data_IF_962998254070
#
_entry.id   IF_962998254070
#
_cell.length_a   1.000
_cell.length_b   1.000
_cell.length_c   1.000
_cell.angle_alpha   90.00
_cell.angle_beta   90.00
_cell.angle_gamma   90.00
#
_symmetry.space_group_name_H-M   'P 1'
#
loop_
_entity.id
_entity.type
_entity.pdbx_description
1 polymer ?
#
# COMPACT_ATOMS: atom_id res chain seq x y z
N UNK A 1 -18.81 -8.79 -4.78
CA UNK A 1 -18.45 -7.98 -3.24
C UNK A 1 -16.23 -8.14 -2.94
N UNK A 2 -15.88 -6.84 -3.18
CA UNK A 2 -14.50 -7.23 -2.66
C UNK A 2 -14.01 -7.95 -1.45
N UNK A 3 -13.18 -9.17 -1.86
CA UNK A 3 -12.64 -9.89 -0.80
C UNK A 3 -11.55 -8.94 0.35
N UNK A 4 -10.82 -7.52 0.28
CA UNK A 4 -10.04 -6.82 0.53
C UNK A 4 -11.30 -5.45 1.20
N UNK A 5 -11.53 -5.36 2.38
CA UNK A 5 -12.20 -3.83 2.48
C UNK A 5 -10.73 -2.62 2.44
N UNK A 6 -11.33 -1.47 1.71
CA UNK A 6 -10.91 0.15 1.27
C UNK A 6 -9.10 -0.19 2.45
N UNK A 7 -9.61 -0.28 3.45
CA UNK A 7 -8.12 0.08 4.52
C UNK A 7 -6.87 -1.09 4.05
N UNK A 8 -7.64 -2.46 4.05
CA UNK A 8 -6.44 -3.17 3.97
C UNK A 8 -5.91 -3.73 2.61
N UNK A 9 -6.70 -3.13 1.48
CA UNK A 9 -5.99 -3.00 0.18
C UNK A 9 -5.22 -1.50 0.10
N UNK A 10 -5.83 -0.09 0.59
CA UNK A 10 -4.60 0.60 1.01
C UNK A 10 -3.34 0.57 1.63
N UNK A 11 -3.76 -0.91 3.06
CA UNK A 11 -2.26 -0.90 3.03
C UNK A 11 -1.33 -1.99 2.47
N UNK A 12 -1.90 -2.78 1.78
CA UNK A 12 -1.40 -3.56 0.84
C UNK A 12 -0.41 -2.80 0.03
N UNK A 13 -1.04 -1.82 -0.53
CA UNK A 13 -0.76 -1.93 -2.00
C UNK A 13 0.18 -0.08 -1.52
N UNK A 14 0.36 0.00 -0.21
CA UNK A 14 1.49 0.97 0.64
C UNK A 14 2.90 0.79 0.32
N UNK A 15 2.39 -0.93 0.80
CA UNK A 15 3.80 -1.30 0.92
C UNK A 15 4.16 -2.49 -0.18
N UNK A 16 3.26 -3.02 -1.24
CA UNK A 16 3.74 -3.96 -2.46
C UNK A 16 5.14 -3.18 -3.16
N UNK A 17 6.25 -3.86 -2.79
CA UNK A 17 7.07 -3.81 -3.75
C UNK A 17 7.53 -4.68 -4.58
N UNK A 18 7.41 -6.24 -4.45
CA UNK A 18 7.88 -7.07 -5.19
C UNK A 18 6.48 -8.19 -5.00
N UNK A 19 5.85 -8.64 -5.98
CA UNK A 19 6.26 -8.43 -7.52
C UNK A 19 5.14 -6.97 -7.74
N UNK A 20 5.87 -5.57 -8.10
CA UNK A 20 5.44 -4.80 -8.58
C UNK A 20 4.99 -4.65 -9.86
N UNK A 21 5.08 -5.52 -11.03
CA UNK A 21 5.24 -5.64 -12.41
C UNK A 21 3.60 -6.38 -12.20
N UNK A 22 2.94 -7.01 -11.56
CA UNK A 22 1.67 -7.54 -12.12
C UNK A 22 0.60 -6.51 -11.51
N UNK A 23 0.90 -5.35 -10.91
CA UNK A 23 -0.13 -3.86 -10.02
C UNK A 23 0.44 -3.52 -11.59
N UNK A 24 1.57 -2.91 -12.26
CA UNK A 24 1.74 -1.42 -13.15
C UNK A 24 1.07 -2.46 -14.69
N UNK A 25 1.07 -3.67 -15.00
CA UNK A 25 0.58 -4.17 -15.70
C UNK A 25 -1.39 -4.23 -16.12
N UNK A 26 -1.52 -4.73 -14.36
CA UNK A 26 -3.15 -4.10 -13.87
C UNK A 26 -3.67 -3.31 -14.52
N UNK A 27 -3.15 -2.27 -13.84
CA UNK A 27 -3.02 -0.67 -13.88
C UNK A 27 -3.62 -0.11 -15.67
N UNK A 28 -2.41 -0.47 -16.03
CA UNK A 28 -2.35 -0.55 -17.51
C UNK A 28 -3.65 -0.81 -18.55
N UNK A 29 -4.13 -2.44 -18.29
CA UNK A 29 -5.60 -2.96 -18.68
C UNK A 29 -6.59 -2.14 -17.97
N UNK A 30 -6.91 -1.79 -16.56
CA UNK A 30 -7.41 -1.22 -16.00
C UNK A 30 -7.79 0.19 -17.58
N UNK A 31 -7.10 0.96 -17.22
CA UNK A 31 -6.56 2.20 -18.25
C UNK A 31 -7.35 1.67 -19.56
N UNK A 32 -7.09 0.83 -20.27
CA UNK A 32 -7.26 0.27 -21.75
C UNK A 32 -8.71 -0.43 -21.76
N UNK A 33 -9.00 -0.99 -21.16
CA UNK A 33 -10.30 -1.75 -20.65
C UNK A 33 -11.56 -0.56 -20.03
N UNK A 34 -11.27 0.43 -19.50
CA UNK A 34 -11.94 0.98 -18.99
C UNK A 34 -12.94 1.79 -20.02
N UNK A 35 -14.24 1.90 -19.71
CA UNK A 35 -15.30 2.34 -20.40
C UNK A 35 -16.03 3.42 -20.01
N UNK A 36 -15.40 3.68 -18.75
CA UNK A 36 -15.64 5.34 -18.34
C UNK A 36 -14.31 6.57 -18.02
N UNK A 37 -14.81 7.64 -18.01
CA UNK A 37 -13.71 8.60 -17.70
C UNK A 37 -12.60 8.17 -16.51
N UNK A 38 -11.55 8.35 -17.17
CA UNK A 38 -10.44 8.44 -16.16
C UNK A 38 -9.49 9.70 -16.01
N UNK A 39 -9.79 10.16 -14.78
CA UNK A 39 -8.85 11.59 -14.39
C UNK A 39 -8.21 11.78 -13.29
N UNK A 40 -7.35 11.95 -13.33
CA UNK A 40 -6.07 12.58 -12.36
C UNK A 40 -6.06 13.66 -11.65
N UNK A 41 -6.76 13.45 -10.43
CA UNK A 41 -7.71 14.56 -9.45
C UNK A 41 -6.00 15.36 -9.15
N UNK A 42 -5.18 13.89 -8.54
CA UNK A 42 -3.99 14.92 -8.08
C UNK A 42 -2.41 13.64 -8.71
N UNK A 43 -2.01 14.37 -9.59
CA UNK A 43 -0.86 13.76 -9.89
C UNK A 43 0.04 13.34 -9.09
N UNK A 44 0.52 11.81 -9.30
CA UNK A 44 1.88 11.26 -8.25
C UNK A 44 2.91 12.83 -7.82
N UNK A 45 2.50 13.11 -6.38
CA UNK A 45 3.60 13.89 -6.01
C UNK A 45 4.45 13.26 -4.52
N UNK A 46 5.62 14.04 -4.61
CA UNK A 46 6.45 13.66 -3.37
C UNK A 46 6.07 14.48 -2.32
N UNK A 47 6.00 14.10 -0.91
CA UNK A 47 6.06 15.14 0.21
C UNK A 47 6.34 14.05 1.66
N UNK A 48 6.19 15.09 2.30
CA UNK A 48 6.76 14.59 3.92
C UNK A 48 5.54 14.30 5.14
N UNK A 49 5.13 13.32 5.64
CA UNK A 49 4.41 12.93 6.32
C UNK A 49 5.03 12.51 7.65
N UNK A 50 4.36 13.03 9.12
CA UNK A 50 4.78 13.06 10.18
C UNK A 50 4.69 11.89 10.58
N UNK A 51 5.81 10.74 10.89
CA UNK A 51 5.16 9.45 11.66
C UNK A 51 4.72 9.80 12.95
N UNK A 52 3.87 9.35 14.14
CA UNK A 52 3.46 9.23 15.12
C UNK A 52 3.38 7.35 15.14
N UNK A 53 4.28 7.58 16.72
CA UNK A 53 5.06 6.21 17.34
C UNK A 53 4.28 6.29 18.52
N UNK A 54 3.83 5.03 18.63
CA UNK A 54 3.00 4.74 20.63
C UNK A 54 4.58 3.91 21.12
N UNK A 55 4.89 4.50 22.31
CA UNK A 55 6.19 3.73 23.15
C UNK A 55 5.14 2.40 23.96
N UNK A 56 5.94 1.49 24.25
CA UNK A 56 5.13 0.12 24.18
C UNK A 56 5.04 0.36 25.85
N UNK A 57 5.42 1.11 26.59
CA UNK A 57 5.75 1.03 28.09
C UNK A 57 4.49 1.65 28.54
N UNK A 58 4.12 3.07 28.54
CA UNK A 58 3.24 3.64 29.06
C UNK A 58 2.35 4.34 27.85
N UNK A 59 2.42 3.76 26.78
CA UNK A 59 1.50 4.37 25.53
C UNK A 59 1.60 5.69 25.47
N UNK A 60 2.55 6.54 25.27
CA UNK A 60 2.42 7.84 25.11
C UNK A 60 3.13 7.94 23.65
N UNK A 61 2.31 8.95 22.95
CA UNK A 61 2.10 9.08 21.32
C UNK A 61 3.47 10.42 21.56
N UNK A 62 4.33 10.41 20.26
CA UNK A 62 5.13 10.84 20.04
C UNK A 62 5.60 11.06 18.55
N UNK A 63 6.29 12.35 17.93
CA UNK A 63 6.70 11.87 16.41
C UNK A 63 7.60 12.10 16.64
N UNK A 64 8.00 10.53 15.63
CA UNK A 64 9.35 10.12 15.48
C UNK A 64 10.06 10.61 14.75
N UNK A 65 9.59 11.50 13.80
CA UNK A 65 10.26 12.32 12.73
C UNK A 65 9.25 12.09 11.39
N UNK A 66 10.01 13.01 9.87
CA UNK A 66 9.20 13.00 9.41
C UNK A 66 9.56 11.88 8.27
N UNK A 67 8.29 11.05 7.43
CA UNK A 67 9.04 10.09 6.19
C UNK A 67 8.81 10.51 4.73
N UNK A 68 9.05 10.07 3.80
CA UNK A 68 9.55 10.62 2.50
C UNK A 68 8.00 9.89 1.75
N UNK A 69 6.66 10.19 1.58
CA UNK A 69 6.03 9.27 0.73
C UNK A 69 5.61 9.85 -0.78
N UNK A 70 5.41 9.79 -1.89
CA UNK A 70 4.55 9.76 -2.74
C UNK A 70 2.84 9.62 -2.87
N UNK A 71 2.01 10.31 -3.51
CA UNK A 71 0.87 10.15 -3.05
C UNK A 71 0.07 10.45 -4.62
N UNK A 72 -1.00 9.50 -4.59
CA UNK A 72 -1.81 10.54 -6.06
C UNK A 72 -3.48 9.96 -5.62
N UNK A 73 -4.46 10.18 -6.82
CA UNK A 73 -5.47 10.72 -6.33
C UNK A 73 -6.34 10.40 -8.11
N UNK A 74 -6.55 9.76 -8.27
CA UNK A 74 -7.76 9.64 -9.76
C UNK A 74 -9.40 9.25 -9.62
N UNK A 75 -9.79 9.02 -10.31
CA UNK A 75 -11.25 8.72 -10.70
C UNK A 75 -11.58 8.31 -11.94
N UNK A 76 -12.53 7.00 -11.53
CA UNK A 76 -12.71 6.47 -12.80
C UNK A 76 -14.59 6.66 -13.38
N UNK A 77 -14.90 7.16 -13.81
CA UNK A 77 -16.19 7.56 -13.25
C UNK A 77 -16.41 8.33 -12.03
N UNK A 78 -17.36 7.87 -11.37
CA UNK A 78 -17.90 8.72 -10.18
C UNK A 78 -17.12 7.53 -9.37
N UNK A 79 -16.03 6.71 -8.97
CA UNK A 79 -15.53 5.97 -8.37
C UNK A 79 -13.96 6.71 -8.02
N UNK A 80 -13.29 6.98 -6.97
CA UNK A 80 -12.11 7.87 -6.39
C UNK A 80 -11.48 6.52 -5.77
N UNK A 81 -10.02 6.97 -6.30
CA UNK A 81 -9.13 5.91 -5.62
C UNK A 81 -8.37 7.41 -5.42
N UNK A 82 -7.43 6.26 -4.36
CA UNK A 82 -6.16 7.07 -3.49
C UNK A 82 -5.19 6.22 -3.17
N UNK A 83 -3.78 6.63 -3.44
CA UNK A 83 -2.83 6.02 -2.95
C UNK A 83 -1.85 6.62 -2.38
N UNK A 84 -0.78 6.47 -1.24
CA UNK A 84 0.24 6.94 -0.59
C UNK A 84 1.04 5.86 -0.13
N UNK A 85 2.15 5.73 -0.65
CA UNK A 85 3.14 4.84 -0.76
C UNK A 85 4.81 5.64 -0.44
N UNK A 86 5.48 4.68 0.89
CA UNK A 86 6.75 5.27 1.09
C UNK A 86 7.57 5.35 -0.22
N UNK A 87 8.37 6.57 0.05
CA UNK A 87 9.47 6.81 -0.78
C UNK A 87 8.85 7.40 -2.29
N UNK A 88 10.04 7.63 -3.38
CA UNK A 88 9.46 8.35 -4.06
C UNK A 88 9.22 6.86 -5.62
N UNK A 89 8.11 7.06 -5.97
CA UNK A 89 7.30 5.66 -6.22
C UNK A 89 6.31 6.10 -7.24
N UNK A 90 6.54 7.29 -8.14
CA UNK A 90 5.74 8.12 -8.73
C UNK A 90 4.72 6.89 -9.68
N UNK A 91 5.03 6.00 -10.28
CA UNK A 91 4.51 5.17 -11.53
C UNK A 91 3.45 4.12 -10.39
N UNK A 92 3.97 3.55 -9.46
CA UNK A 92 3.40 2.18 -8.61
C UNK A 92 2.34 3.11 -8.18
N UNK A 93 2.50 4.37 -7.16
CA UNK A 93 1.61 5.44 -6.63
C UNK A 93 0.66 5.58 -7.62
N UNK A 94 0.66 5.63 -8.78
CA UNK A 94 -0.67 5.73 -9.85
C UNK A 94 -1.16 4.73 -10.31
N UNK A 95 -0.82 3.83 -10.31
CA UNK A 95 -1.20 2.30 -10.53
C UNK A 95 -1.76 2.31 -9.34
N UNK A 96 -1.40 2.21 -8.34
CA UNK A 96 -1.88 1.64 -7.16
C UNK A 96 -3.46 2.72 -6.94
N UNK A 97 -3.33 4.06 -7.47
CA UNK A 97 -4.50 4.62 -7.02
C UNK A 97 -5.96 4.21 -8.35
N UNK A 98 -5.45 3.65 -9.02
CA UNK A 98 -6.45 3.38 -10.39
C UNK A 98 -6.95 2.06 -9.99
N UNK A 99 -6.18 0.83 -9.54
CA UNK A 99 -6.50 -0.10 -8.72
C UNK A 99 -7.75 0.18 -7.45
N UNK A 100 -7.17 0.64 -7.16
CA UNK A 100 -8.11 1.12 -5.89
C UNK A 100 -9.49 1.99 -6.60
N UNK A 101 -9.55 2.66 -7.33
CA UNK A 101 -10.51 3.32 -8.09
C UNK A 101 -11.37 2.33 -8.96
N UNK A 102 -10.42 0.73 -10.02
CA UNK A 102 -11.01 0.31 -10.36
C UNK A 102 -12.22 -0.78 -9.00
N UNK A 103 -11.42 -1.17 -8.01
CA UNK A 103 -12.01 -1.95 -7.29
C UNK A 103 -13.36 -1.63 -6.89
N UNK A 104 -13.12 0.19 -6.52
CA UNK A 104 -14.73 0.79 -5.80
C UNK A 104 -15.81 0.74 -6.45
N UNK A 105 -15.45 0.54 -7.98
CA UNK A 105 -16.34 0.76 -9.20
C UNK A 105 -16.68 -0.59 -9.66
N UNK A 106 -16.10 -1.42 -8.94
CA UNK A 106 -16.57 -3.04 -9.74
C UNK A 106 -16.06 -3.45 -10.91
N UNK A 107 -15.18 -2.42 -11.27
CA UNK A 107 -14.46 -2.98 -12.28
C UNK A 107 -14.06 -4.76 -13.11
N UNK A 108 -14.58 -4.95 -14.37
CA UNK A 108 -14.31 -6.34 -14.75
C UNK A 108 -12.59 -7.01 -14.27
N UNK A 109 -12.07 -6.22 -13.97
CA UNK A 109 -10.60 -6.55 -13.61
C UNK A 109 -10.13 -6.77 -12.06
N UNK A 110 -11.12 -6.53 -11.38
CA UNK A 110 -11.21 -6.58 -9.34
C UNK A 110 -11.18 -7.73 -9.41
N UNK A 111 -11.72 -9.28 -9.31
CA UNK A 111 -10.94 -10.55 -9.18
C UNK A 111 -9.41 -10.98 -9.57
N UNK A 112 -9.04 -9.94 -10.74
CA UNK A 112 -7.77 -10.50 -11.05
C UNK A 112 -6.66 -9.40 -10.24
N UNK A 113 -7.46 -8.00 -9.86
CA UNK A 113 -6.60 -6.99 -9.24
C UNK A 113 -6.53 -7.69 -7.50
N UNK A 114 -7.64 -8.51 -7.07
CA UNK A 114 -7.50 -9.34 -5.66
C UNK A 114 -6.49 -10.36 -5.48
N UNK A 115 -6.56 -11.37 -6.36
CA UNK A 115 -5.49 -11.92 -6.80
C UNK A 115 -3.99 -12.07 -6.72
N UNK A 116 -3.73 -10.53 -7.29
CA UNK A 116 -2.53 -9.74 -7.43
C UNK A 116 -2.05 -9.16 -5.98
N UNK A 117 -3.32 -8.06 -5.35
CA UNK A 117 -3.02 -7.96 -3.86
C UNK A 117 -2.81 -9.50 -2.57
N UNK A 118 -3.44 -10.47 -2.68
CA UNK A 118 -3.16 -11.39 -2.13
C UNK A 118 -1.44 -11.96 -2.06
N UNK A 119 -1.00 -12.01 -3.73
CA UNK A 119 -0.20 -12.33 -3.71
C UNK A 119 1.24 -11.28 -3.14
N UNK A 120 1.09 -9.90 -2.89
CA UNK A 120 1.58 -9.07 -2.45
C UNK A 120 1.78 -9.08 -0.83
N UNK A 121 0.78 -8.96 -0.62
CA UNK A 121 0.29 -9.46 0.97
C UNK A 121 1.33 -10.66 1.33
N UNK A 122 1.22 -12.23 0.88
CA UNK A 122 2.06 -12.78 1.30
C UNK A 122 3.19 -12.47 1.16
N UNK A 123 4.28 -12.48 0.01
CA UNK A 123 4.90 -11.41 -0.06
C UNK A 123 5.78 -10.55 0.44
N UNK A 124 4.76 -9.81 1.13
CA UNK A 124 5.17 -8.71 2.62
C UNK A 124 5.46 -10.01 3.77
N UNK A 125 4.57 -10.79 4.53
CA UNK A 125 4.35 -11.34 5.28
C UNK A 125 5.78 -11.95 5.34
N UNK A 126 5.92 -12.69 4.13
CA UNK A 126 7.14 -13.91 4.03
C UNK A 126 8.76 -12.67 4.37
N UNK A 127 8.77 -11.72 3.54
CA UNK A 127 9.83 -10.72 4.16
C UNK A 127 9.65 -10.20 5.28
N UNK A 128 8.69 -10.02 6.24
CA UNK A 128 9.26 -9.72 7.30
C UNK A 128 9.17 -10.54 8.18
N UNK A 129 8.61 -11.73 8.08
CA UNK A 129 9.00 -13.16 8.57
C UNK A 129 10.63 -13.53 8.82
N UNK A 130 11.36 -13.37 7.39
CA UNK A 130 12.56 -13.58 7.14
C UNK A 130 13.55 -12.27 8.06
N UNK A 131 12.89 -11.49 7.92
CA UNK A 131 13.81 -10.10 8.44
C UNK A 131 13.31 -10.28 10.29
N UNK A 132 12.38 -10.76 10.75
CA UNK A 132 12.20 -11.38 12.25
C UNK A 132 13.32 -12.02 12.03
N UNK A 133 13.41 -13.34 11.73
CA UNK A 133 14.20 -14.42 11.34
C UNK A 133 15.69 -14.01 11.98
N UNK A 134 16.20 -13.31 11.17
CA UNK A 134 17.40 -12.29 11.28
C UNK A 134 17.75 -11.79 12.44
N UNK A 135 16.86 -10.85 13.26
CA UNK A 135 16.52 -10.11 14.50
C UNK A 135 16.44 -11.25 16.00
N UNK A 136 15.85 -12.00 15.50
CA UNK A 136 15.37 -13.38 16.52
C UNK A 136 16.12 -13.23 17.73
N UNK A 137 17.98 -13.82 17.03
CA UNK A 137 18.69 -14.66 17.64
C UNK A 137 19.32 -13.42 18.74
N UNK A 138 19.09 -12.26 17.81
CA UNK A 138 19.56 -10.45 18.89
C UNK A 138 18.87 -10.29 20.32
N UNK A 139 17.82 -11.12 20.36
CA UNK A 139 17.08 -10.94 21.61
C UNK A 139 17.44 -11.08 23.08
N UNK A 140 17.95 -10.55 23.51
CA UNK A 140 18.95 -10.39 25.45
C UNK A 140 17.81 -10.46 26.02
N UNK A 141 17.53 -11.22 26.69
CA UNK A 141 16.75 -12.08 28.00
C UNK A 141 17.32 -11.55 28.75
N UNK A 142 16.76 -10.32 29.53
CA UNK A 142 17.43 -9.69 30.82
C UNK A 142 16.47 -10.60 31.85
N UNK A 143 17.57 -11.80 32.67
CA UNK A 143 17.16 -12.72 33.63
C UNK A 143 17.48 -11.12 34.42
N UNK A 144 16.53 -11.34 35.23
CA UNK A 144 16.09 -10.30 36.40
C UNK A 144 17.48 -11.09 37.65
N UNK A 145 18.91 -10.60 37.35
CA UNK A 145 19.43 -10.49 38.72
C UNK A 145 19.07 -10.39 39.95
N UNK A 146 18.42 -11.15 40.81
CA UNK A 146 17.90 -11.27 42.00
C UNK A 146 19.24 -11.37 42.92
#
# INVERSE_FOLDING_TARGET
MSSFDRNRRFSILAQATDPATPLLDLAERVLAESGAEVAVVTPPQVGMVMLRLREPTHGTVFNAGEILVTEARVTIGAHDGYAMRLGRAPELTLAAALLDAAVEGAHPLTPAIEVALGACEEAERARQLAAWREVAPTRVAFDEMR
#
